data_IF_607175745311
#
_entry.id   IF_607175745311
#
_cell.length_a   1.000
_cell.length_b   1.000
_cell.length_c   1.000
_cell.angle_alpha   90.00
_cell.angle_beta   90.00
_cell.angle_gamma   90.00
#
_symmetry.space_group_name_H-M   'P 1'
#
loop_
_entity.id
_entity.type
_entity.pdbx_description
1 polymer ?
#
# COMPACT_ATOMS: atom_id res chain seq x y z
N UNK A 1 36.80 -48.65 -5.57
CA UNK A 1 36.80 -46.93 -4.85
C UNK A 1 36.44 -45.69 -5.06
N UNK A 2 35.05 -45.62 -4.98
CA UNK A 2 34.46 -43.96 -5.88
C UNK A 2 33.95 -43.37 -4.42
N UNK A 3 34.23 -42.28 -3.81
CA UNK A 3 33.12 -41.65 -2.86
C UNK A 3 32.62 -40.87 -3.36
N UNK A 4 31.31 -41.66 -3.45
CA UNK A 4 29.96 -40.31 -3.27
C UNK A 4 30.02 -39.04 -2.41
N UNK A 5 30.32 -37.97 -3.16
CA UNK A 5 29.94 -36.89 -1.75
C UNK A 5 28.43 -36.15 -1.61
N UNK A 6 28.16 -36.73 -0.94
CA UNK A 6 26.71 -36.32 -0.41
C UNK A 6 26.39 -34.44 -0.13
N UNK A 7 25.69 -33.56 -1.38
CA UNK A 7 26.20 -32.46 -1.38
C UNK A 7 24.70 -31.76 -0.57
N UNK A 8 24.39 -31.76 0.61
CA UNK A 8 23.67 -31.04 1.58
C UNK A 8 23.39 -29.37 1.06
N UNK A 9 21.79 -29.23 0.06
CA UNK A 9 21.54 -28.26 0.12
C UNK A 9 20.93 -27.68 1.59
N UNK A 10 21.52 -26.65 1.96
CA UNK A 10 20.77 -26.00 2.94
C UNK A 10 19.60 -25.66 3.07
N UNK A 11 18.71 -26.50 3.44
CA UNK A 11 17.33 -25.99 4.02
C UNK A 11 16.99 -24.71 4.59
N UNK A 12 15.60 -24.36 4.23
CA UNK A 12 15.19 -22.70 4.56
C UNK A 12 15.12 -22.42 5.85
N UNK A 13 15.22 -23.37 7.03
CA UNK A 13 15.49 -23.13 8.60
C UNK A 13 16.89 -23.15 8.92
N UNK A 14 17.48 -22.30 8.98
CA UNK A 14 18.67 -21.42 9.94
C UNK A 14 19.18 -19.88 9.33
N UNK A 15 18.34 -19.21 9.78
CA UNK A 15 18.88 -17.72 9.06
C UNK A 15 18.56 -16.75 10.27
N UNK A 16 20.14 -16.23 11.17
CA UNK A 16 20.15 -15.06 11.57
C UNK A 16 19.20 -13.96 11.82
N UNK A 17 18.18 -13.70 12.99
CA UNK A 17 17.42 -12.77 13.39
C UNK A 17 17.87 -10.67 12.27
N UNK A 18 19.23 -10.78 11.98
CA UNK A 18 19.66 -10.04 11.40
C UNK A 18 19.53 -9.50 9.35
N UNK A 19 19.52 -11.26 9.05
CA UNK A 19 19.43 -11.68 8.25
C UNK A 19 17.92 -11.64 7.81
N UNK A 20 17.14 -12.23 8.41
CA UNK A 20 15.92 -12.58 8.27
C UNK A 20 15.11 -10.82 7.84
N UNK A 21 15.54 -10.05 9.06
CA UNK A 21 15.46 -8.47 8.62
C UNK A 21 15.82 -7.57 7.52
N UNK A 22 17.23 -8.36 6.93
CA UNK A 22 17.38 -7.55 5.78
C UNK A 22 16.55 -8.02 4.31
N UNK A 23 16.88 -9.10 4.57
CA UNK A 23 15.73 -9.89 3.68
C UNK A 23 14.36 -9.33 3.33
N UNK A 24 13.40 -9.37 4.64
CA UNK A 24 12.22 -8.75 4.42
C UNK A 24 12.27 -7.12 4.36
N UNK A 25 13.29 -6.52 4.48
CA UNK A 25 13.29 -4.89 4.12
C UNK A 25 13.34 -4.58 2.38
N UNK A 26 14.47 -6.12 1.92
CA UNK A 26 14.28 -5.92 0.78
C UNK A 26 13.16 -6.39 -0.47
N UNK A 27 12.29 -7.02 0.46
CA UNK A 27 10.85 -6.97 -0.41
C UNK A 27 10.12 -6.30 -0.38
N UNK A 28 10.26 -5.46 0.87
CA UNK A 28 8.71 -4.61 1.16
C UNK A 28 9.32 -3.35 -0.11
N UNK A 29 10.49 -3.36 -0.14
CA UNK A 29 11.38 -2.11 -1.00
C UNK A 29 10.63 -2.36 -2.26
N UNK A 30 10.94 -3.45 -3.01
CA UNK A 30 10.36 -4.52 -3.99
C UNK A 30 8.56 -3.93 -4.55
N UNK A 31 8.15 -4.21 -3.44
CA UNK A 31 6.71 -4.26 -3.93
C UNK A 31 6.48 -3.03 -3.19
N UNK A 32 6.65 -1.96 -2.82
CA UNK A 32 6.46 -0.62 -3.32
C UNK A 32 7.04 0.39 -4.44
N UNK A 33 8.04 -0.29 -5.01
CA UNK A 33 8.32 -0.10 -6.11
C UNK A 33 7.26 -0.32 -7.37
N UNK A 34 7.27 -1.62 -7.35
CA UNK A 34 6.13 -2.71 -7.69
C UNK A 34 4.98 -1.66 -7.92
N UNK A 35 4.37 -1.35 -6.69
CA UNK A 35 3.24 -0.75 -6.29
C UNK A 35 3.03 0.75 -7.22
N UNK A 36 4.45 1.71 -7.03
CA UNK A 36 4.46 2.81 -7.88
C UNK A 36 5.00 2.21 -9.27
N UNK A 37 4.92 1.56 -9.76
CA UNK A 37 4.92 1.66 -11.35
C UNK A 37 3.98 1.43 -11.54
N UNK A 38 3.25 0.39 -11.29
CA UNK A 38 1.43 0.23 -11.75
C UNK A 38 1.00 1.18 -11.36
N UNK A 39 0.68 2.04 -10.26
CA UNK A 39 0.23 3.00 -9.65
C UNK A 39 0.21 4.26 -10.96
N UNK A 40 1.66 4.49 -11.36
CA UNK A 40 2.21 5.21 -12.35
C UNK A 40 1.50 4.94 -13.91
N UNK A 41 1.17 3.80 -14.14
CA UNK A 41 1.17 3.65 -15.19
C UNK A 41 -1.08 3.54 -15.55
N UNK A 42 -1.33 3.46 -14.23
CA UNK A 42 -2.59 3.23 -13.99
C UNK A 42 -3.15 5.10 -14.36
N UNK A 43 -2.45 6.37 -13.40
CA UNK A 43 -2.58 6.96 -13.53
C UNK A 43 -2.30 7.84 -15.26
N UNK A 44 -0.97 7.23 -16.40
CA UNK A 44 -0.94 7.47 -17.36
C UNK A 44 -1.68 6.89 -18.41
N UNK A 45 -2.31 6.06 -18.00
CA UNK A 45 -3.57 5.50 -18.84
C UNK A 45 -4.69 6.06 -18.84
N UNK A 46 -5.46 6.80 -17.67
CA UNK A 46 -6.51 7.55 -17.68
C UNK A 46 -5.97 9.16 -18.30
N UNK A 47 -4.57 9.64 -17.78
CA UNK A 47 -4.34 10.93 -18.46
C UNK A 47 -4.17 10.80 -20.05
N UNK A 48 -3.45 9.24 -21.10
CA UNK A 48 -3.93 9.31 -22.22
C UNK A 48 -5.31 9.22 -22.63
N UNK A 49 -6.12 8.38 -22.48
CA UNK A 49 -7.49 8.81 -22.28
C UNK A 49 -8.53 10.11 -22.82
N UNK A 50 -7.86 10.79 -21.25
CA UNK A 50 -8.34 11.84 -21.67
C UNK A 50 -7.86 13.01 -22.35
N UNK A 51 -6.44 12.77 -22.91
CA UNK A 51 -6.25 13.12 -24.20
C UNK A 51 -5.89 13.24 -25.23
N UNK A 52 -6.16 11.83 -25.46
CA UNK A 52 -6.26 11.50 -27.21
C UNK A 52 -7.85 10.21 -27.25
N UNK A 53 -8.71 10.73 -25.99
CA UNK A 53 -9.68 10.08 -26.35
C UNK A 53 -9.60 8.47 -25.96
N UNK A 54 -10.71 8.08 -26.39
CA UNK A 54 -11.16 6.70 -26.67
C UNK A 54 -10.55 5.98 -27.72
N UNK A 55 -10.19 6.85 -29.03
CA UNK A 55 -9.98 6.41 -30.36
C UNK A 55 -9.02 7.54 -30.87
N UNK A 56 -8.32 7.70 -30.18
CA UNK A 56 -6.68 8.68 -30.81
C UNK A 56 -6.97 9.65 -31.47
N UNK A 57 -8.27 10.62 -30.86
CA UNK A 57 -8.65 11.82 -31.55
C UNK A 57 -7.76 12.91 -30.80
N UNK A 58 -7.15 13.61 -31.43
CA UNK A 58 -6.45 14.86 -30.45
C UNK A 58 -7.53 15.70 -30.39
N UNK A 59 -7.44 16.14 -28.46
CA UNK A 59 -8.56 17.11 -28.18
C UNK A 59 -7.94 18.36 -28.90
N UNK A 60 -9.07 18.91 -29.29
CA UNK A 60 -8.93 20.32 -29.82
C UNK A 60 -8.85 21.49 -28.44
N UNK A 61 -8.60 20.93 -27.31
CA UNK A 61 -8.82 22.19 -25.98
C UNK A 61 -7.24 21.69 -26.18
N UNK A 62 -5.84 21.45 -26.43
CA UNK A 62 -4.48 21.42 -26.56
C UNK A 62 -4.16 22.00 -27.08
N UNK A 63 -3.89 23.42 -26.36
CA UNK A 63 -2.95 24.28 -26.74
C UNK A 63 -1.06 24.24 -26.99
N UNK A 64 -1.06 23.36 -27.04
CA UNK A 64 0.32 22.85 -26.77
C UNK A 64 0.56 20.89 -26.40
N UNK A 65 0.72 20.56 -27.66
CA UNK A 65 0.82 19.44 -27.73
C UNK A 65 2.51 19.02 -27.04
N UNK A 66 3.74 19.68 -27.57
CA UNK A 66 4.67 19.61 -27.33
C UNK A 66 5.23 19.05 -25.88
N UNK A 67 4.42 20.20 -24.83
CA UNK A 67 4.57 20.03 -23.64
C UNK A 67 4.20 19.01 -23.48
N UNK A 68 2.92 18.31 -23.93
CA UNK A 68 2.21 17.16 -23.48
C UNK A 68 3.23 15.66 -24.07
N UNK A 69 3.88 15.83 -25.30
CA UNK A 69 4.08 14.84 -25.57
C UNK A 69 5.66 14.86 -24.95
N UNK A 70 6.26 15.77 -24.40
CA UNK A 70 7.40 15.61 -23.39
C UNK A 70 7.37 15.50 -22.05
N UNK A 71 5.76 15.50 -21.32
CA UNK A 71 5.26 15.01 -20.16
C UNK A 71 4.93 13.32 -20.27
N UNK A 72 4.86 12.97 -21.32
CA UNK A 72 4.72 11.43 -21.97
C UNK A 72 6.05 10.65 -22.01
N UNK A 73 6.84 11.37 -22.44
CA UNK A 73 8.06 11.00 -22.67
C UNK A 73 9.00 11.01 -21.09
N UNK A 74 8.66 11.70 -20.65
CA UNK A 74 9.79 12.09 -19.77
C UNK A 74 9.31 10.53 -18.63
N UNK A 75 8.05 10.77 -18.77
CA UNK A 75 7.06 9.98 -17.63
C UNK A 75 7.62 8.19 -17.97
N UNK A 76 7.56 7.79 -19.00
CA UNK A 76 8.35 6.71 -19.92
C UNK A 76 9.50 6.69 -19.58
N UNK A 77 10.60 7.34 -19.25
CA UNK A 77 11.47 6.93 -19.05
C UNK A 77 11.83 7.00 -18.01
N UNK A 78 11.00 7.48 -16.53
CA UNK A 78 10.96 7.14 -15.06
C UNK A 78 10.54 5.53 -15.33
N UNK A 79 9.70 5.32 -15.77
CA UNK A 79 8.90 4.00 -15.80
C UNK A 79 10.31 2.72 -16.11
N UNK A 80 10.87 3.01 -17.03
CA UNK A 80 12.29 2.52 -18.03
C UNK A 80 12.99 2.02 -16.48
N UNK A 81 13.77 3.60 -16.00
CA UNK A 81 14.29 3.42 -14.75
C UNK A 81 13.71 2.82 -13.33
N UNK A 82 12.78 2.73 -13.88
CA UNK A 82 11.91 1.51 -12.31
C UNK A 82 11.72 0.59 -12.33
N UNK A 83 11.62 0.08 -13.49
CA UNK A 83 11.06 -1.19 -14.15
C UNK A 83 12.54 -1.67 -14.00
N UNK A 84 13.73 -1.11 -14.53
CA UNK A 84 15.56 -1.71 -14.12
C UNK A 84 15.93 -1.88 -12.93
N UNK A 85 15.39 -0.59 -11.78
CA UNK A 85 15.46 -0.87 -10.21
C UNK A 85 15.20 -2.19 -9.81
N UNK A 86 13.54 -2.88 -10.78
CA UNK A 86 12.92 -4.38 -10.16
C UNK A 86 13.56 -5.54 -11.23
N UNK A 87 14.73 -5.05 -11.64
CA UNK A 87 15.31 -6.06 -12.09
C UNK A 87 14.68 -6.73 -13.52
N UNK A 88 14.26 -5.69 -14.12
CA UNK A 88 12.88 -5.84 -15.14
C UNK A 88 12.71 -5.19 -16.25
N UNK A 89 12.30 -5.78 -17.51
CA UNK A 89 11.80 -5.21 -18.43
C UNK A 89 10.49 -4.04 -18.36
N UNK A 90 10.80 -2.68 -19.06
CA UNK A 90 8.87 -2.37 -18.91
C UNK A 90 8.21 -3.05 -20.08
N UNK A 91 8.21 -3.74 -20.95
CA UNK A 91 7.59 -4.30 -22.03
C UNK A 91 7.14 -5.57 -20.57
N UNK A 92 7.89 -6.30 -20.15
CA UNK A 92 7.61 -7.40 -19.47
C UNK A 92 6.25 -6.81 -18.20
N UNK A 93 6.52 -6.06 -17.58
CA UNK A 93 5.87 -5.46 -16.52
C UNK A 93 4.59 -4.79 -17.00
N UNK A 94 4.46 -4.48 -18.42
CA UNK A 94 3.16 -4.18 -19.27
C UNK A 94 2.41 -5.43 -19.33
N UNK A 95 3.12 -6.32 -19.66
CA UNK A 95 2.15 -7.95 -20.06
C UNK A 95 1.65 -8.09 -19.47
N UNK A 96 0.16 -8.59 -20.07
CA UNK A 96 -0.34 -9.53 -19.36
C UNK A 96 0.19 -10.92 -18.66
N UNK A 97 1.52 -11.16 -18.13
CA UNK A 97 2.06 -12.10 -16.96
C UNK A 97 2.03 -11.33 -16.33
N UNK A 98 2.34 -10.26 -15.85
CA UNK A 98 1.95 -9.22 -14.87
C UNK A 98 1.15 -8.93 -14.29
N UNK A 99 -0.37 -9.16 -15.21
CA UNK A 99 -1.10 -8.58 -14.32
C UNK A 99 -1.49 -9.04 -12.51
N UNK A 100 -1.44 -10.02 -12.89
CA UNK A 100 -0.94 -10.83 -11.10
C UNK A 100 -0.31 -9.87 -10.01
N UNK A 101 0.26 -9.77 -10.53
CA UNK A 101 1.60 -8.84 -9.14
C UNK A 101 1.29 -7.52 -9.91
N UNK A 102 0.34 -7.13 -10.43
CA UNK A 102 -0.34 -5.46 -10.61
C UNK A 102 -1.68 -5.78 -9.60
N UNK A 103 -2.33 -6.49 -9.96
CA UNK A 103 -3.14 -6.44 -8.90
C UNK A 103 -2.88 -6.92 -7.09
N UNK A 104 -1.77 -7.50 -6.88
CA UNK A 104 -1.52 -7.57 -5.48
C UNK A 104 -0.44 -6.58 -5.06
N UNK A 105 0.34 -5.91 -5.84
CA UNK A 105 0.99 -4.45 -5.43
C UNK A 105 0.08 -3.36 -5.29
N UNK A 106 -0.83 -3.07 -6.03
CA UNK A 106 -1.93 -1.88 -5.78
C UNK A 106 -2.63 -2.58 -4.31
N UNK A 107 -2.82 -3.77 -4.12
CA UNK A 107 -3.78 -4.12 -3.02
C UNK A 107 -2.86 -4.08 -1.63
N UNK A 108 -2.02 -4.83 -1.89
CA UNK A 108 -0.85 -4.55 -0.71
C UNK A 108 -0.39 -2.48 -0.55
N UNK A 109 -0.56 -1.90 -1.49
CA UNK A 109 -0.47 -0.50 -1.73
C UNK A 109 -1.67 0.07 -0.95
N UNK A 110 -2.89 -0.30 -1.20
CA UNK A 110 -4.10 0.52 -1.02
C UNK A 110 -4.27 -0.25 0.66
N UNK A 111 -3.79 -1.47 1.13
CA UNK A 111 -3.90 -1.98 2.73
C UNK A 111 -2.33 -1.10 3.51
N UNK A 112 -1.66 -0.60 2.82
CA UNK A 112 -0.58 0.13 3.73
C UNK A 112 -0.62 1.61 3.44
N UNK A 113 -1.77 2.16 3.18
CA UNK A 113 -2.10 3.46 3.13
C UNK A 113 -3.64 3.49 3.84
N UNK A 114 -4.40 2.30 3.79
CA UNK A 114 -5.47 2.37 5.21
C UNK A 114 -4.85 2.10 6.35
N UNK A 115 -3.85 1.60 6.37
CA UNK A 115 -3.41 1.12 7.91
C UNK A 115 -2.50 2.43 8.32
N UNK A 116 -1.84 3.09 7.86
CA UNK A 116 -1.37 4.68 7.89
C UNK A 116 -2.60 5.78 8.83
N UNK A 117 -3.56 5.55 7.70
CA UNK A 117 -4.77 6.06 7.96
C UNK A 117 -5.53 5.36 9.65
N UNK A 118 -5.59 4.29 10.07
CA UNK A 118 -5.61 3.96 11.26
C UNK A 118 -4.77 3.93 12.59
N UNK A 119 -3.47 4.23 11.99
CA UNK A 119 -2.12 5.05 13.21
C UNK A 119 -2.90 6.30 13.52
N UNK A 120 -2.91 7.28 12.22
CA UNK A 120 -3.71 8.31 12.12
C UNK A 120 -4.64 8.77 13.18
N UNK A 121 -5.49 7.95 12.65
CA UNK A 121 -7.00 7.89 13.80
C UNK A 121 -6.81 7.70 14.82
N UNK A 122 -6.06 6.46 15.52
CA UNK A 122 -6.01 6.20 17.09
C UNK A 122 -5.15 7.57 17.67
N UNK A 123 -3.81 7.97 16.96
CA UNK A 123 -3.35 8.60 17.59
C UNK A 123 -4.37 9.98 18.20
N UNK A 124 -5.22 10.64 17.02
CA UNK A 124 -6.00 11.50 17.40
C UNK A 124 -6.77 11.44 18.45
N UNK A 125 -7.71 10.20 18.64
CA UNK A 125 -8.02 9.58 19.54
C UNK A 125 -7.81 9.57 20.62
N UNK A 126 -6.48 9.50 20.91
CA UNK A 126 -5.56 9.40 22.21
C UNK A 126 -5.38 10.70 22.53
N UNK A 127 -4.93 11.77 21.69
CA UNK A 127 -5.10 13.33 21.99
C UNK A 127 -6.52 13.69 22.67
N UNK A 128 -7.81 13.60 22.12
CA UNK A 128 -8.50 13.34 22.33
C UNK A 128 -8.69 13.03 24.81
N UNK A 129 -8.64 11.75 25.04
CA UNK A 129 -9.08 11.37 26.18
C UNK A 129 -7.69 11.70 27.11
N UNK A 130 -6.38 11.87 27.33
CA UNK A 130 -5.29 12.55 27.68
C UNK A 130 -5.36 13.62 28.60
N UNK A 131 -6.25 14.81 27.73
CA UNK A 131 -6.41 16.20 28.16
C UNK A 131 -7.68 16.46 28.67
N UNK A 132 -7.51 16.20 30.30
CA UNK A 132 -8.60 16.80 31.46
C UNK A 132 -8.75 18.35 31.21
N UNK A 133 -8.22 19.02 30.42
CA UNK A 133 -8.12 20.51 30.20
C UNK A 133 -8.08 21.54 28.38
N UNK A 134 -8.47 21.10 28.00
CA UNK A 134 -8.27 21.39 26.14
C UNK A 134 -9.29 22.44 25.95
N UNK A 135 -8.75 23.67 25.78
CA UNK A 135 -9.22 24.80 26.00
C UNK A 135 -10.55 24.46 24.69
N UNK A 136 -11.25 25.49 24.46
CA UNK A 136 -12.80 25.22 23.50
C UNK A 136 -12.02 25.19 22.17
N UNK A 137 -10.99 26.55 21.77
CA UNK A 137 -10.38 26.56 20.24
C UNK A 137 -9.32 25.21 19.97
N UNK A 138 -8.65 24.78 21.05
CA UNK A 138 -8.03 23.03 20.45
C UNK A 138 -9.24 22.16 20.72
N UNK A 139 -10.48 22.27 21.42
CA UNK A 139 -11.27 21.02 21.17
C UNK A 139 -11.69 20.88 19.61
N UNK A 140 -12.14 22.33 19.02
CA UNK A 140 -12.73 23.05 17.97
C UNK A 140 -11.56 22.44 16.25
N UNK A 141 -10.35 22.46 17.13
CA UNK A 141 -9.13 22.16 15.90
C UNK A 141 -9.12 20.46 15.67
N UNK A 142 -9.44 20.13 17.11
CA UNK A 142 -9.37 18.40 16.82
C UNK A 142 -10.64 17.78 15.99
N UNK A 143 -11.49 18.35 16.04
CA UNK A 143 -12.96 18.10 15.95
C UNK A 143 -12.96 18.21 14.11
N UNK A 144 -12.11 19.32 13.86
CA UNK A 144 -12.00 19.95 12.78
C UNK A 144 -11.29 18.55 11.89
N UNK A 145 -10.30 18.51 12.64
CA UNK A 145 -9.15 17.18 12.37
C UNK A 145 -9.49 15.69 12.28
N UNK A 146 -10.61 15.48 12.96
CA UNK A 146 -11.12 13.96 12.85
C UNK A 146 -12.24 14.08 11.79
N UNK A 147 -12.99 15.33 11.49
CA UNK A 147 -13.84 15.12 10.12
C UNK A 147 -13.16 15.37 8.78
N UNK A 148 -11.48 16.17 8.66
CA UNK A 148 -11.22 15.89 7.30
C UNK A 148 -10.50 14.43 7.40
N UNK A 149 -10.33 13.98 8.02
CA UNK A 149 -9.80 11.91 7.93
C UNK A 149 -11.09 11.41 7.96
N UNK A 150 -12.07 12.07 8.57
CA UNK A 150 -13.27 11.03 7.30
C UNK A 150 -13.35 10.36 6.06
N UNK A 151 -12.82 12.00 5.51
CA UNK A 151 -13.56 12.08 4.27
C UNK A 151 -12.03 11.01 3.66
N UNK A 152 -10.82 11.21 3.94
CA UNK A 152 -9.63 10.46 3.44
C UNK A 152 -9.35 8.71 4.08
N UNK A 153 -10.18 8.56 5.01
CA UNK A 153 -10.81 7.36 5.62
C UNK A 153 -11.52 6.26 4.96
N UNK A 154 -12.81 7.06 4.37
CA UNK A 154 -13.41 6.86 3.29
C UNK A 154 -13.08 6.42 2.14
N UNK A 155 -12.49 7.26 1.73
CA UNK A 155 -10.97 7.01 0.15
C UNK A 155 -10.13 5.86 0.55
N UNK A 156 -9.64 5.92 1.42
CA UNK A 156 -8.89 4.85 1.45
C UNK A 156 -9.70 3.04 1.48
N UNK A 157 -10.66 3.30 3.02
CA UNK A 157 -11.63 2.23 2.58
C UNK A 157 -12.36 1.74 1.23
N UNK A 158 -12.35 2.77 0.22
CA UNK A 158 -13.26 2.11 -0.99
C UNK A 158 -12.03 1.75 -2.08
N UNK A 159 -10.92 2.78 -1.85
CA UNK A 159 -9.58 2.17 -2.81
C UNK A 159 -9.09 0.28 -1.95
N UNK A 160 -9.07 0.68 -1.21
CA UNK A 160 -8.83 -1.14 -0.37
C UNK A 160 -10.10 -2.17 -0.74
N UNK A 161 -11.37 -1.80 -0.72
CA UNK A 161 -12.31 -2.84 -1.01
C UNK A 161 -12.44 -2.96 -2.81
N UNK A 162 -11.95 -1.86 -3.52
CA UNK A 162 -12.06 -2.37 -4.48
C UNK A 162 -10.82 -2.88 -5.32
N UNK A 163 -9.58 -2.71 -4.65
CA UNK A 163 -8.74 -3.39 -4.86
C UNK A 163 -8.94 -4.78 -4.28
N UNK A 164 -9.57 -5.67 -3.43
CA UNK A 164 -9.40 -6.88 -2.90
C UNK A 164 -10.02 -7.27 -3.52
N UNK A 165 -11.61 -6.91 -3.93
CA UNK A 165 -12.31 -7.44 -5.07
C UNK A 165 -11.91 -7.77 -6.14
N UNK A 166 -11.30 -6.99 -6.90
CA UNK A 166 -10.45 -6.85 -8.31
C UNK A 166 -9.17 -8.09 -8.34
N UNK A 167 -8.88 -8.42 -6.79
CA UNK A 167 -7.64 -9.27 -6.64
C UNK A 167 -8.32 -10.55 -6.20
N UNK A 168 -9.56 -10.65 -5.55
CA UNK A 168 -10.26 -12.16 -4.82
C UNK A 168 -11.30 -12.68 -6.24
N UNK A 169 -11.96 -11.93 -7.40
CA UNK A 169 -12.26 -11.95 -8.28
C UNK A 169 -11.76 -13.15 -9.06
N UNK A 170 -10.32 -12.23 -9.61
CA UNK A 170 -9.37 -12.79 -10.24
C UNK A 170 -8.59 -14.46 -10.07
N UNK A 171 -8.62 -14.38 -8.71
CA UNK A 171 -7.54 -15.28 -8.36
C UNK A 171 -8.30 -16.30 -7.43
N UNK A 172 -8.81 -16.06 -6.31
CA UNK A 172 -9.88 -16.66 -5.74
C UNK A 172 -11.05 -16.28 -5.19
N UNK A 173 -11.97 -16.57 -6.00
CA UNK A 173 -13.45 -15.69 -6.45
C UNK A 173 -14.35 -16.98 -5.21
N UNK A 174 -14.27 -18.21 -4.79
CA UNK A 174 -14.57 -18.64 -3.77
C UNK A 174 -14.40 -17.99 -2.22
N UNK A 175 -13.20 -17.13 -2.58
CA UNK A 175 -13.23 -16.93 -0.97
C UNK A 175 -13.80 -15.21 -0.94
N UNK A 176 -14.12 -14.49 -2.57
CA UNK A 176 -14.77 -13.42 -2.06
C UNK A 176 -16.17 -13.35 -1.78
N UNK A 177 -16.65 -14.56 -1.02
CA UNK A 177 -17.93 -14.32 -0.63
C UNK A 177 -17.26 -15.07 1.32
N UNK A 178 -16.33 -14.75 1.98
CA UNK A 178 -16.11 -15.14 2.77
C UNK A 178 -16.36 -14.30 3.76
N UNK A 179 -16.57 -14.42 4.99
CA UNK A 179 -17.04 -13.33 6.17
C UNK A 179 -15.76 -12.48 6.39
N UNK A 180 -14.51 -12.94 6.02
CA UNK A 180 -13.50 -12.21 6.24
C UNK A 180 -12.95 -11.14 5.21
N UNK A 181 -13.75 -11.48 4.03
CA UNK A 181 -13.53 -10.77 2.59
C UNK A 181 -14.36 -9.71 2.40
N UNK A 182 -15.33 -9.31 3.69
CA UNK A 182 -16.35 -8.76 3.66
C UNK A 182 -15.84 -7.20 3.52
N UNK A 183 -16.71 -6.17 2.28
CA UNK A 183 -16.25 -4.99 2.60
C UNK A 183 -16.37 -3.83 3.84
N UNK A 184 -15.24 -3.50 4.14
CA UNK A 184 -14.86 -2.55 5.18
C UNK A 184 -15.41 -1.34 4.66
N UNK A 185 -16.43 -0.87 6.24
CA UNK A 185 -17.10 0.31 6.44
C UNK A 185 -16.13 1.53 7.28
N UNK A 186 -17.01 2.99 7.35
CA UNK A 186 -16.61 3.57 8.49
C UNK A 186 -16.76 3.38 9.43
N UNK A 187 -18.13 3.14 10.26
CA UNK A 187 -18.76 2.22 11.41
C UNK A 187 -18.02 1.80 11.58
N UNK A 188 -17.37 0.58 11.26
CA UNK A 188 -16.31 -1.09 11.88
C UNK A 188 -14.78 -0.11 11.89
N UNK A 189 -14.66 0.04 11.00
CA UNK A 189 -12.78 0.69 10.66
C UNK A 189 -12.47 1.31 12.20
N UNK A 190 -13.08 2.59 12.75
CA UNK A 190 -12.29 3.03 13.90
C UNK A 190 -12.57 2.15 15.36
N UNK A 191 -13.22 0.82 14.81
CA UNK A 191 -13.05 -0.25 16.49
C UNK A 191 -12.18 -1.09 16.23
N UNK A 192 -11.78 -0.89 15.09
CA UNK A 192 -10.52 -2.18 14.60
C UNK A 192 -9.00 -2.17 15.86
N UNK A 193 -8.69 -2.31 16.21
CA UNK A 193 -7.25 -1.79 16.93
C UNK A 193 -6.46 -1.98 16.26
N UNK A 194 -5.42 -1.75 16.15
CA UNK A 194 -3.84 -2.12 15.59
C UNK A 194 -2.98 -3.46 15.58
N UNK A 195 -4.09 -4.26 16.62
CA UNK A 195 -3.41 -5.82 16.76
C UNK A 195 -4.39 -6.79 16.06
N UNK A 196 -5.12 -6.03 15.40
CA UNK A 196 -6.61 -6.76 14.76
C UNK A 196 -6.18 -7.89 13.63
N UNK A 197 -6.23 -8.84 14.00
CA UNK A 197 -5.80 -9.68 12.18
C UNK A 197 -6.07 -9.77 11.05
N UNK A 198 -6.75 -8.57 11.23
CA UNK A 198 -6.70 -7.81 9.49
C UNK A 198 -5.86 -7.45 9.08
N UNK A 199 -4.65 -6.66 9.92
CA UNK A 199 -3.70 -6.03 10.09
C UNK A 199 -2.98 -7.21 9.80
N UNK A 200 -2.41 -7.99 10.82
CA UNK A 200 -1.48 -9.17 10.59
C UNK A 200 -1.65 -10.10 10.19
N UNK A 201 -2.84 -10.53 8.75
CA UNK A 201 -3.08 -11.66 8.17
C UNK A 201 -1.43 -11.57 7.50
N UNK A 202 -0.61 -12.25 7.35
CA UNK A 202 0.84 -12.71 6.54
C UNK A 202 0.54 -12.34 4.95
N UNK A 203 -0.66 -12.60 4.43
CA UNK A 203 -0.70 -12.46 2.96
C UNK A 203 -0.24 -10.71 2.79
N UNK A 204 -0.69 -10.08 3.41
CA UNK A 204 -0.76 -8.52 2.81
C UNK A 204 0.08 -7.56 4.01
N UNK A 205 0.09 -7.97 4.86
CA UNK A 205 1.31 -6.69 6.18
C UNK A 205 2.85 -7.25 6.51
N UNK A 206 3.68 -6.90 6.18
CA UNK A 206 4.99 -6.96 6.43
C UNK A 206 5.34 -5.50 6.30
N UNK A 207 5.13 -4.39 6.91
CA UNK A 207 5.67 -3.17 7.29
C UNK A 207 6.79 -3.56 7.75
N UNK A 208 8.28 -3.05 7.08
CA UNK A 208 9.59 -3.05 7.16
C UNK A 208 9.99 -2.57 8.98
N UNK A 209 8.59 -1.34 8.82
CA UNK A 209 8.89 -0.06 10.47
C UNK A 209 9.33 -0.51 11.39
N UNK A 210 9.91 -0.23 12.53
CA UNK A 210 10.20 -0.80 13.96
C UNK A 210 8.77 -0.93 14.71
N UNK A 211 8.02 0.18 14.30
CA UNK A 211 6.82 0.35 14.81
C UNK A 211 5.62 -0.68 14.61
N UNK A 212 5.79 -1.38 13.21
CA UNK A 212 4.91 -2.75 12.97
C UNK A 212 5.64 -3.80 13.41
N UNK A 213 7.01 -3.86 13.36
CA UNK A 213 7.38 -5.46 13.82
C UNK A 213 7.57 -5.93 15.50
N UNK A 214 8.33 -4.23 15.93
CA UNK A 214 8.08 -4.24 17.67
C UNK A 214 7.79 -4.06 18.16
N UNK A 215 6.70 -5.25 19.26
CA UNK A 215 5.88 -4.70 19.93
C UNK A 215 6.22 -3.47 21.20
N UNK A 216 7.46 -3.56 21.13
CA UNK A 216 8.05 -2.21 22.37
C UNK A 216 7.95 -1.62 21.72
N UNK A 217 7.89 -1.04 20.57
CA UNK A 217 8.17 0.41 19.90
C UNK A 217 6.89 0.74 19.52
N UNK A 218 5.89 -0.41 19.42
CA UNK A 218 3.95 0.12 19.86
C UNK A 218 3.71 0.45 21.03
N UNK A 219 4.17 -0.16 22.22
CA UNK A 219 4.44 0.07 23.43
C UNK A 219 4.99 1.46 23.62
N UNK A 220 5.97 2.04 22.93
CA UNK A 220 6.84 3.13 23.23
C UNK A 220 5.79 4.24 22.23
N UNK A 221 5.54 4.55 21.69
CA UNK A 221 4.39 5.46 20.64
C UNK A 221 3.24 5.60 21.40
N UNK A 222 2.65 3.89 21.91
CA UNK A 222 1.29 4.06 22.79
C UNK A 222 1.56 4.42 24.14
N UNK A 223 2.66 4.76 24.70
CA UNK A 223 3.04 4.96 26.38
C UNK A 223 3.41 6.77 26.01
N UNK A 224 4.13 6.89 24.73
CA UNK A 224 4.48 8.72 24.48
C UNK A 224 2.93 9.33 24.15
N UNK A 225 2.68 8.56 23.15
CA UNK A 225 0.91 9.08 23.21
C UNK A 225 0.01 9.72 24.34
N UNK A 226 0.12 8.59 25.50
CA UNK A 226 -0.01 8.76 26.92
C UNK A 226 0.14 9.23 27.91
N UNK A 227 1.07 10.00 27.32
CA UNK A 227 2.21 10.91 28.19
C UNK A 227 1.96 12.52 27.66
N UNK A 228 1.06 13.02 27.25
CA UNK A 228 0.84 14.45 26.43
C UNK A 228 -0.71 14.30 26.98
#
# INVERSE_FOLDING_TARGET
MQKATSSTQPTFFELSGSDKLGARASVLKRMKNLAKFFKNEEILKKAKNAVFGAQEQLSSSVNDWDCVLRVFKNHKEDQQKLANLLGRNYKELLSATADKEKRLALLWEAKSELFLQAVELQGERYSIMGSQTVGTKMQQQILKAIQRRKNLVEKAIKNFNTRRSNYLLAREAARANKKDNQDLNYKDFPKMDLKDPFWNNSFFFHSGDLWAINPSVRHGIKSILMLD
#
